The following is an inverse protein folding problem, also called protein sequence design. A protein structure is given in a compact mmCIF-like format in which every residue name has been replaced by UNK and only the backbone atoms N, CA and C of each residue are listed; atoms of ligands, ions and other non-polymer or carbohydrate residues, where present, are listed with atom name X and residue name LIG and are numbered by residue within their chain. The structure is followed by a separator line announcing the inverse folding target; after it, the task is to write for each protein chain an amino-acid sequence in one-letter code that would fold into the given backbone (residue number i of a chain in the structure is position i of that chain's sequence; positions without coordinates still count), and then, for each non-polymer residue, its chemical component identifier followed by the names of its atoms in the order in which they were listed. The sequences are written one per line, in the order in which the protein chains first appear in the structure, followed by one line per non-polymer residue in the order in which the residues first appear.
data_IF_715641188995
#
_entry.id   IF_715641188995
#
_cell.length_a   1.000
_cell.length_b   1.000
_cell.length_c   1.000
_cell.angle_alpha   90.00
_cell.angle_beta   90.00
_cell.angle_gamma   90.00
#
_symmetry.space_group_name_H-M   'P 1'
#
loop_
_entity.id
_entity.type
_entity.pdbx_description
1 polymer ?
#
# COMPACT_ATOMS: atom_id res chain seq x y z
N UNK A 1 -15.68 -0.99 -3.05
CA UNK A 1 -14.58 -1.89 -2.43
C UNK A 1 -13.27 -1.68 -3.09
N UNK A 2 -11.91 -1.86 -2.73
CA UNK A 2 -10.53 -1.82 -3.35
C UNK A 2 -10.51 -2.90 -4.50
N UNK A 3 -9.74 -3.11 -5.19
CA UNK A 3 -9.18 -4.17 -5.73
C UNK A 3 -7.78 -5.06 -5.04
N UNK A 4 -8.32 -6.43 -5.21
CA UNK A 4 -6.59 -7.26 -4.54
C UNK A 4 -5.59 -6.84 -5.07
N UNK A 5 -4.63 -6.65 -4.98
CA UNK A 5 -3.19 -7.07 -5.46
C UNK A 5 -2.86 -8.32 -6.72
N UNK A 6 -3.56 -8.96 -6.73
CA UNK A 6 -3.30 -9.60 -7.21
C UNK A 6 -4.41 -9.78 -8.73
N UNK A 7 -5.14 -8.57 -8.66
CA UNK A 7 -6.37 -8.57 -10.09
C UNK A 7 -5.48 -7.16 -10.25
N UNK A 8 -4.88 -6.15 -9.21
CA UNK A 8 -4.01 -5.02 -9.98
C UNK A 8 -2.67 -5.09 -10.76
N UNK A 9 -2.09 -6.70 -10.31
CA UNK A 9 -0.99 -7.22 -10.57
C UNK A 9 -1.37 -7.58 -12.09
N UNK A 10 -2.67 -8.39 -12.43
CA UNK A 10 -3.06 -9.20 -13.50
C UNK A 10 -3.55 -8.03 -14.62
N UNK A 11 -4.45 -6.95 -14.24
CA UNK A 11 -4.98 -5.78 -15.25
C UNK A 11 -3.62 -4.88 -15.70
N UNK A 12 -2.24 -4.55 -15.26
CA UNK A 12 -1.26 -3.99 -14.87
C UNK A 12 -0.23 -4.75 -16.19
N UNK A 13 -0.63 -6.36 -16.63
CA UNK A 13 0.10 -7.29 -16.94
C UNK A 13 1.29 -7.76 -16.41
N UNK A 14 1.34 -7.94 -15.36
CA UNK A 14 1.93 -8.91 -14.24
C UNK A 14 1.98 -10.30 -14.69
N UNK A 15 3.22 -11.15 -14.28
CA UNK A 15 2.72 -12.69 -14.17
C UNK A 15 1.59 -12.98 -13.00
N UNK A 16 1.85 -12.16 -12.05
CA UNK A 16 1.49 -12.74 -10.96
C UNK A 16 1.89 -11.33 -9.93
N UNK A 17 1.04 -11.63 -8.96
CA UNK A 17 1.29 -10.38 -7.18
C UNK A 17 3.02 -10.18 -7.22
N UNK A 18 3.85 -11.33 -6.82
CA UNK A 18 5.09 -11.45 -6.52
C UNK A 18 5.99 -10.49 -7.34
N UNK A 19 5.68 -10.78 -8.59
CA UNK A 19 6.29 -10.07 -10.18
C UNK A 19 5.97 -8.26 -9.70
N UNK A 20 4.71 -8.21 -9.56
CA UNK A 20 4.78 -7.11 -9.45
C UNK A 20 5.06 -6.17 -8.55
N UNK A 21 5.31 -7.01 -6.98
CA UNK A 21 5.72 -6.46 -5.78
C UNK A 21 7.14 -6.25 -5.94
N UNK A 22 7.73 -6.80 -6.72
CA UNK A 22 9.74 -7.32 -6.77
C UNK A 22 9.94 -5.52 -7.67
N UNK A 23 9.31 -5.10 -8.99
CA UNK A 23 9.23 -4.48 -9.85
C UNK A 23 9.01 -3.47 -9.07
N UNK A 24 7.90 -2.81 -8.36
CA UNK A 24 7.41 -1.76 -7.74
C UNK A 24 8.46 -1.68 -6.86
N UNK A 25 9.07 -2.76 -5.86
CA UNK A 25 9.83 -2.26 -4.74
C UNK A 25 11.09 -1.76 -5.65
N UNK A 26 11.60 -2.37 -6.49
CA UNK A 26 12.84 -2.21 -7.72
C UNK A 26 12.74 -0.34 -7.87
N UNK A 27 11.76 -0.21 -8.71
CA UNK A 27 11.68 0.99 -8.88
C UNK A 27 10.80 2.27 -8.04
N UNK A 28 10.35 1.70 -6.66
CA UNK A 28 10.02 3.06 -5.70
C UNK A 28 10.53 2.82 -4.69
N UNK A 29 11.81 1.82 -4.39
CA UNK A 29 12.34 0.95 -3.03
C UNK A 29 11.14 0.93 -1.68
N UNK A 30 10.16 0.78 -1.83
CA UNK A 30 8.55 -0.03 -1.17
C UNK A 30 8.27 -0.84 -1.86
N UNK A 31 7.42 -1.84 -0.96
CA UNK A 31 6.33 -2.54 -1.11
C UNK A 31 4.81 -1.94 -1.46
N UNK A 32 4.11 -2.13 -1.96
CA UNK A 32 2.71 -1.61 -2.76
C UNK A 32 1.55 -1.57 -1.06
N UNK A 33 2.35 -2.73 -0.40
CA UNK A 33 1.34 -2.59 0.53
C UNK A 33 2.04 -1.43 1.89
N UNK A 34 3.31 -1.11 1.76
CA UNK A 34 3.84 -0.45 2.57
C UNK A 34 3.63 1.16 2.33
N UNK A 35 3.80 1.39 1.30
CA UNK A 35 3.48 2.27 0.20
C UNK A 35 1.68 2.84 0.80
N UNK A 36 0.50 1.88 0.82
CA UNK A 36 -0.95 1.82 0.98
C UNK A 36 -1.08 2.75 2.81
N UNK A 37 0.20 1.76 3.53
CA UNK A 37 -0.10 2.06 4.90
C UNK A 37 0.67 3.49 5.06
N UNK A 38 1.13 4.29 4.42
CA UNK A 38 1.87 5.38 4.62
C UNK A 38 0.63 6.78 3.91
N UNK A 39 0.17 6.30 2.95
CA UNK A 39 -1.32 6.91 2.10
C UNK A 39 -2.08 6.83 2.31
N UNK A 40 -2.68 5.74 3.04
CA UNK A 40 -4.25 5.55 3.82
C UNK A 40 -3.99 5.85 5.41
N UNK A 41 -2.99 6.69 5.85
CA UNK A 41 -3.23 7.00 7.07
C UNK A 41 -3.60 8.29 7.46
N UNK A 42 -4.45 8.60 6.38
CA UNK A 42 -4.68 9.97 6.22
C UNK A 42 -5.63 10.06 7.34
N UNK A 43 -6.21 9.09 7.55
CA UNK A 43 -8.02 9.06 8.81
C UNK A 43 -7.55 8.27 9.81
N UNK A 44 -6.42 7.77 10.17
CA UNK A 44 -5.86 7.73 11.80
C UNK A 44 -5.50 8.88 12.65
N UNK A 45 -4.58 10.02 12.35
CA UNK A 45 -4.09 10.41 12.95
C UNK A 45 -4.80 11.60 13.99
N UNK A 46 -6.10 11.99 13.50
CA UNK A 46 -7.06 12.50 14.21
C UNK A 46 -7.78 12.20 15.01
N UNK A 47 -7.35 11.67 16.04
CA UNK A 47 -7.81 10.71 17.62
C UNK A 47 -6.65 10.83 18.58
N UNK A 48 -5.54 10.87 18.73
CA UNK A 48 -4.89 11.46 19.92
C UNK A 48 -5.15 12.27 20.54
N UNK A 49 -6.81 11.97 21.31
CA UNK A 49 -6.69 13.17 22.30
C UNK A 49 -5.61 13.10 23.34
N UNK A 50 -4.87 14.54 23.44
CA UNK A 50 -4.57 15.25 24.99
C UNK A 50 -4.26 14.55 25.56
N UNK A 51 -2.61 14.90 26.35
CA UNK A 51 -2.28 14.38 27.81
C UNK A 51 -3.29 15.05 29.01
N UNK A 52 -4.07 14.22 29.73
CA UNK A 52 -4.78 14.60 30.89
C UNK A 52 -3.67 14.88 31.57
N UNK A 53 -3.55 15.62 32.08
CA UNK A 53 -2.97 16.62 33.74
C UNK A 53 -3.38 15.77 34.72
#
# INVERSE_FOLDING_TARGET
SGQSLAEAASEAGFADQSHMTRQFKRTYGLTPGRWRAITGDSSRTIGASAPRQ
#
